data_IF_974079852925
#
_entry.id   IF_974079852925
#
_cell.length_a   1.000
_cell.length_b   1.000
_cell.length_c   1.000
_cell.angle_alpha   90.00
_cell.angle_beta   90.00
_cell.angle_gamma   90.00
#
_symmetry.space_group_name_H-M   'P 1'
#
loop_
_entity.id
_entity.type
_entity.pdbx_description
1 polymer ?
#
# COMPACT_ATOMS: atom_id res chain seq x y z
N UNK A 1 -0.84 -42.48 -27.40
CA UNK A 1 -1.26 -41.75 -26.67
C UNK A 1 -0.92 -40.56 -26.52
N UNK A 2 -1.47 -39.20 -26.96
CA UNK A 2 -0.56 -37.81 -26.14
C UNK A 2 -1.54 -37.84 -24.56
N UNK A 3 -0.59 -38.64 -23.41
CA UNK A 3 -0.77 -37.71 -22.51
C UNK A 3 -0.96 -36.03 -22.35
N UNK A 4 -2.48 -35.99 -21.85
CA UNK A 4 -2.91 -34.30 -22.03
C UNK A 4 -2.47 -33.67 -20.63
N UNK A 5 -1.37 -33.28 -20.71
CA UNK A 5 -0.83 -32.50 -19.36
C UNK A 5 -1.95 -31.63 -18.94
N UNK A 6 -3.08 -31.56 -17.94
CA UNK A 6 -3.98 -30.62 -17.30
C UNK A 6 -3.18 -30.11 -16.89
N UNK A 7 -3.27 -28.41 -17.60
CA UNK A 7 -2.73 -27.33 -16.85
C UNK A 7 -3.45 -26.90 -15.71
N UNK A 8 -2.92 -27.21 -14.45
CA UNK A 8 -3.51 -26.85 -12.91
C UNK A 8 -3.85 -25.43 -13.24
N UNK A 9 -4.96 -24.77 -13.17
CA UNK A 9 -4.95 -23.56 -13.40
C UNK A 9 -4.53 -23.28 -11.39
N UNK A 10 -3.59 -21.96 -11.07
CA UNK A 10 -3.15 -21.38 -10.48
C UNK A 10 -4.18 -21.22 -9.56
N UNK A 11 -4.36 -21.86 -8.78
CA UNK A 11 -5.50 -21.31 -7.69
C UNK A 11 -5.44 -19.51 -7.28
N UNK A 12 -6.23 -19.00 -7.82
CA UNK A 12 -5.96 -17.21 -7.28
C UNK A 12 -5.85 -17.67 -6.11
N UNK A 13 -4.82 -16.39 -5.09
CA UNK A 13 -4.70 -16.27 -3.66
C UNK A 13 -5.51 -15.40 -3.60
N UNK A 14 -5.90 -14.39 -3.94
CA UNK A 14 -6.01 -13.30 -3.96
C UNK A 14 -7.92 -13.32 -3.95
N UNK A 15 -8.72 -12.28 -3.29
CA UNK A 15 -10.58 -12.07 -4.38
C UNK A 15 -10.69 -10.85 -3.96
N UNK A 16 -11.71 -9.75 -4.39
CA UNK A 16 -11.55 -8.61 -3.94
C UNK A 16 -13.10 -8.74 -3.75
N UNK A 17 -13.56 -8.00 -2.05
CA UNK A 17 -14.23 -8.35 -1.40
C UNK A 17 -14.54 -6.35 -0.80
N UNK A 18 -15.82 -5.74 -0.48
CA UNK A 18 -16.09 -4.83 0.63
C UNK A 18 -15.10 -4.49 1.61
N UNK A 19 -14.44 -3.70 2.07
CA UNK A 19 -13.69 -3.30 3.06
C UNK A 19 -13.78 -2.42 3.75
N UNK A 20 -13.85 -2.70 5.24
CA UNK A 20 -14.10 -1.85 6.37
C UNK A 20 -13.32 -0.26 6.10
N UNK A 21 -11.76 -0.87 5.71
CA UNK A 21 -10.94 0.57 5.84
C UNK A 21 -11.40 1.22 4.37
N UNK A 22 -11.60 1.34 3.36
CA UNK A 22 -12.00 1.97 2.23
C UNK A 22 -12.68 0.74 1.10
N UNK A 23 -14.08 1.37 0.85
CA UNK A 23 -14.95 0.77 -0.01
C UNK A 23 -14.29 -0.86 -0.77
N UNK A 24 -13.50 -1.09 -0.95
CA UNK A 24 -12.89 -2.24 -1.57
C UNK A 24 -11.60 -2.26 -1.11
N UNK A 25 -11.16 -4.01 -1.03
CA UNK A 25 -9.89 -4.10 -0.90
C UNK A 25 -9.81 -5.88 -1.76
N UNK A 26 -8.40 -6.29 -0.96
CA UNK A 26 -8.36 -7.45 -1.90
C UNK A 26 -8.07 -8.65 -0.27
N UNK A 27 -8.66 -9.54 -0.52
CA UNK A 27 -8.16 -10.54 0.73
C UNK A 27 -7.52 -11.92 0.72
N UNK A 28 -6.69 -12.15 1.30
CA UNK A 28 -6.40 -13.88 0.85
C UNK A 28 -7.44 -15.18 0.72
N UNK A 29 -7.42 -15.26 -0.65
CA UNK A 29 -8.60 -16.22 -1.06
C UNK A 29 -7.79 -17.85 -0.52
N UNK A 30 -6.43 -18.05 -0.02
CA UNK A 30 -6.30 -19.10 0.78
C UNK A 30 -5.12 -18.49 1.18
N UNK A 31 -4.52 -19.84 2.50
CA UNK A 31 -3.45 -19.14 3.49
C UNK A 31 -2.27 -18.92 2.15
N UNK A 32 -1.65 -17.89 2.74
CA UNK A 32 -0.04 -17.60 2.19
C UNK A 32 0.87 -17.94 2.36
N UNK A 33 2.31 -18.08 2.05
CA UNK A 33 3.16 -18.01 2.63
C UNK A 33 4.03 -16.84 2.89
N UNK A 34 4.96 -16.57 3.99
CA UNK A 34 5.41 -15.14 3.53
C UNK A 34 6.76 -15.42 2.33
N UNK A 35 6.98 -14.02 1.85
CA UNK A 35 8.10 -13.90 0.74
C UNK A 35 7.06 -14.63 -1.00
N UNK A 36 5.71 -14.61 -0.52
CA UNK A 36 4.69 -14.88 -2.00
C UNK A 36 4.52 -13.59 -3.01
N UNK A 37 5.06 -13.25 -3.89
CA UNK A 37 3.78 -12.67 -5.05
C UNK A 37 2.97 -12.81 -5.36
N UNK A 38 2.02 -12.02 -4.55
CA UNK A 38 0.77 -12.34 -5.07
C UNK A 38 -0.08 -12.23 -6.25
N UNK A 39 0.12 -10.65 -6.90
CA UNK A 39 -0.05 -10.06 -7.74
C UNK A 39 0.40 -8.85 -8.05
N UNK A 40 0.53 -8.62 -9.47
CA UNK A 40 1.39 -7.80 -9.98
C UNK A 40 0.74 -6.39 -10.08
N UNK A 41 1.36 -5.16 -9.89
CA UNK A 41 0.47 -4.02 -10.19
C UNK A 41 0.90 -3.76 -11.78
N UNK A 42 0.03 -3.90 -12.36
CA UNK A 42 -0.04 -2.93 -13.95
C UNK A 42 -0.60 -1.37 -13.82
N UNK A 43 0.07 -1.10 -15.04
CA UNK A 43 -0.06 0.17 -15.24
C UNK A 43 0.79 1.16 -16.14
N UNK A 44 0.81 2.25 -16.02
CA UNK A 44 1.58 2.94 -17.35
C UNK A 44 3.08 3.04 -16.23
N UNK A 45 4.03 3.06 -16.89
CA UNK A 45 5.25 3.54 -16.80
C UNK A 45 5.25 5.06 -17.31
N UNK A 46 5.47 6.06 -16.50
CA UNK A 46 5.64 7.58 -16.84
C UNK A 46 6.82 8.04 -15.63
N UNK A 47 7.43 9.09 -16.12
CA UNK A 47 8.31 10.07 -15.37
C UNK A 47 7.81 10.44 -14.43
N UNK A 48 8.55 10.73 -13.46
CA UNK A 48 8.76 11.51 -12.41
C UNK A 48 7.96 12.55 -11.80
N UNK A 49 8.57 13.42 -12.88
CA UNK A 49 7.66 14.68 -12.85
C UNK A 49 6.32 14.43 -13.20
N UNK A 50 5.40 13.50 -14.45
CA UNK A 50 4.63 13.56 -14.65
C UNK A 50 3.46 12.95 -13.33
N UNK A 51 4.12 12.10 -12.78
CA UNK A 51 3.69 11.41 -11.40
C UNK A 51 3.40 12.48 -10.14
N UNK A 52 4.27 13.69 -9.98
CA UNK A 52 4.19 14.40 -9.65
C UNK A 52 3.02 15.11 -9.66
N UNK A 53 3.05 15.58 -11.07
CA UNK A 53 1.80 16.39 -11.55
C UNK A 53 0.14 15.55 -10.73
N UNK A 54 0.63 14.39 -11.18
CA UNK A 54 -1.15 13.56 -11.36
C UNK A 54 -1.40 13.93 -10.08
N UNK A 55 -0.44 13.29 -8.71
CA UNK A 55 -0.53 13.54 -7.48
C UNK A 55 -1.17 15.03 -6.98
N UNK A 56 -0.59 16.37 -7.30
CA UNK A 56 -0.75 17.34 -7.18
C UNK A 56 -2.21 17.88 -7.23
N UNK A 57 -3.22 16.87 -8.46
CA UNK A 57 -4.51 16.70 -9.03
C UNK A 57 -4.95 15.83 -8.23
N UNK A 58 -4.58 15.25 -7.21
CA UNK A 58 -5.66 14.54 -6.57
C UNK A 58 -5.37 12.78 -6.88
N UNK A 59 -4.39 12.43 -7.54
CA UNK A 59 -4.01 11.17 -8.07
C UNK A 59 -4.14 9.96 -6.85
N UNK A 60 -4.30 9.14 -6.61
CA UNK A 60 -4.01 8.36 -5.08
C UNK A 60 -3.71 7.22 -5.53
N UNK A 61 -3.14 6.53 -6.91
CA UNK A 61 -2.75 5.43 -7.41
C UNK A 61 -1.23 5.69 -8.02
N UNK A 62 -0.44 6.63 -7.83
CA UNK A 62 0.60 6.79 -8.49
C UNK A 62 1.86 6.05 -7.52
N UNK A 63 2.81 4.93 -7.79
CA UNK A 63 3.42 4.40 -6.76
C UNK A 63 5.04 4.34 -7.84
N UNK A 64 6.01 4.75 -7.04
CA UNK A 64 7.34 4.69 -7.42
C UNK A 64 7.82 3.09 -7.80
N UNK A 65 7.96 3.61 -9.00
CA UNK A 65 8.77 2.45 -10.01
C UNK A 65 10.19 2.44 -9.96
N UNK A 66 10.71 3.50 -10.19
CA UNK A 66 12.31 3.87 -10.24
C UNK A 66 12.80 4.68 -10.14
N UNK A 67 14.50 5.33 -10.00
CA UNK A 67 14.63 6.81 -10.04
C UNK A 67 14.09 7.74 -10.03
N UNK A 68 13.57 7.12 -11.77
CA UNK A 68 13.27 8.16 -12.79
C UNK A 68 12.20 8.15 -13.18
N UNK A 69 11.36 6.69 -12.65
CA UNK A 69 9.83 6.97 -13.29
C UNK A 69 8.90 6.21 -11.86
N UNK A 70 7.26 6.46 -12.20
CA UNK A 70 6.59 6.32 -11.28
C UNK A 70 6.02 5.37 -12.27
N UNK A 71 4.70 4.76 -11.71
CA UNK A 71 3.50 4.01 -12.56
C UNK A 71 2.47 4.58 -12.01
N UNK A 72 1.53 4.66 -12.85
CA UNK A 72 0.26 4.76 -12.82
C UNK A 72 -0.30 3.91 -12.51
N UNK A 73 -1.03 3.33 -11.34
CA UNK A 73 -1.61 1.87 -10.72
C UNK A 73 -3.35 1.47 -11.08
N UNK A 74 -3.57 2.99 -11.33
CA UNK A 74 -5.14 2.68 -10.89
C UNK A 74 -5.83 1.26 -11.51
N UNK A 75 -6.94 1.39 -10.46
CA UNK A 75 -7.34 -0.39 -10.04
C UNK A 75 -8.30 -0.45 -11.67
N UNK A 76 -8.32 -0.24 -12.82
CA UNK A 76 -8.75 -0.20 -14.00
C UNK A 76 -7.03 -0.85 -14.60
N UNK A 77 -6.16 -0.70 -14.63
CA UNK A 77 -5.23 -1.69 -15.27
C UNK A 77 -4.43 -2.79 -14.32
N UNK A 78 -5.31 -2.54 -13.08
CA UNK A 78 -4.67 -4.37 -12.11
C UNK A 78 -5.72 -3.99 -10.71
N UNK A 79 -6.21 -5.05 -10.41
CA UNK A 79 -6.95 -5.60 -9.14
C UNK A 79 -6.06 -4.65 -7.76
N UNK A 80 -4.40 -4.73 -8.26
CA UNK A 80 -3.67 -4.41 -7.04
C UNK A 80 -4.14 -2.96 -6.46
N UNK A 81 -3.95 -2.26 -7.75
CA UNK A 81 -4.43 -1.28 -7.02
C UNK A 81 -5.64 -0.81 -6.04
N UNK A 82 -6.63 -1.94 -5.82
CA UNK A 82 -7.27 -1.90 -4.41
C UNK A 82 -6.56 -2.81 -3.27
N UNK A 83 -5.45 -2.32 -3.30
CA UNK A 83 -4.36 -2.54 -1.80
C UNK A 83 -4.72 -1.41 -0.62
N UNK A 84 -5.34 -2.01 0.06
CA UNK A 84 -5.29 -0.69 1.18
C UNK A 84 -3.99 -0.48 2.09
N UNK A 85 -4.25 0.69 2.62
CA UNK A 85 -3.04 1.14 3.76
C UNK A 85 -3.17 0.42 4.97
N UNK A 86 -2.30 -0.10 5.52
CA UNK A 86 -2.31 -0.34 6.71
C UNK A 86 -0.98 0.26 7.40
N UNK A 87 -1.63 0.29 8.97
CA UNK A 87 -0.36 0.66 10.12
C UNK A 87 0.42 -0.34 10.12
N UNK A 88 0.08 -1.92 10.56
CA UNK A 88 0.74 -3.10 10.44
C UNK A 88 0.36 -3.92 9.20
N UNK A 89 1.43 -3.87 8.01
CA UNK A 89 0.90 -4.35 6.93
C UNK A 89 1.74 -5.97 6.85
N UNK A 90 0.32 -6.92 6.06
CA UNK A 90 1.23 -8.31 6.14
C UNK A 90 1.71 -8.74 4.39
N UNK A 91 1.68 -7.02 3.61
CA UNK A 91 2.20 -6.87 2.53
C UNK A 91 3.19 -5.85 2.13
N UNK A 92 4.15 -6.07 0.94
CA UNK A 92 4.81 -4.81 0.85
C UNK A 92 5.04 -4.99 -0.67
N UNK A 93 5.54 -4.03 -1.45
CA UNK A 93 5.57 -3.79 -2.61
C UNK A 93 6.85 -3.71 -3.21
N UNK A 94 7.45 -5.06 -3.95
CA UNK A 94 8.39 -5.41 -4.41
C UNK A 94 8.78 -5.86 -5.99
N UNK A 95 9.66 -5.05 -6.18
CA UNK A 95 10.21 -5.20 -7.56
C UNK A 95 10.83 -6.56 -7.77
N UNK A 96 10.22 -7.31 -8.75
CA UNK A 96 10.39 -8.55 -9.34
C UNK A 96 10.67 -8.74 -10.71
N UNK A 97 11.33 -9.69 -11.46
CA UNK A 97 10.99 -9.90 -12.77
C UNK A 97 10.94 -8.56 -13.56
N UNK A 98 10.85 -7.49 -13.40
CA UNK A 98 11.05 -5.94 -13.94
C UNK A 98 9.15 -4.97 -14.39
N UNK A 99 8.73 -5.89 -13.01
CA UNK A 99 7.46 -5.35 -12.56
C UNK A 99 7.24 -5.14 -10.76
N UNK A 100 6.37 -4.40 -10.69
CA UNK A 100 5.71 -4.05 -8.98
C UNK A 100 4.69 -5.21 -8.64
N UNK A 101 5.34 -5.77 -7.74
CA UNK A 101 4.40 -7.06 -7.01
C UNK A 101 4.02 -7.38 -5.52
N UNK A 102 3.07 -7.26 -5.39
CA UNK A 102 2.28 -7.46 -4.01
C UNK A 102 2.90 -8.94 -3.55
N UNK A 103 3.96 -8.59 -2.65
CA UNK A 103 4.65 -9.57 -1.95
C UNK A 103 4.37 -9.59 -0.45
N UNK A 104 3.30 -11.08 0.40
CA UNK A 104 3.46 -11.11 1.76
C UNK A 104 5.02 -10.58 2.53
N UNK A 105 5.03 -10.01 3.33
CA UNK A 105 6.18 -10.05 4.01
C UNK A 105 5.84 -11.25 5.38
N UNK A 106 4.71 -11.77 6.15
CA UNK A 106 4.86 -12.74 7.17
C UNK A 106 3.50 -13.55 6.24
N UNK A 107 3.38 -14.99 7.00
CA UNK A 107 2.41 -15.43 6.76
C UNK A 107 1.17 -14.83 6.86
N UNK A 108 0.03 -14.95 5.76
CA UNK A 108 -1.43 -14.34 6.01
C UNK A 108 -2.32 -15.76 5.95
N UNK A 109 -3.19 -15.82 7.03
CA UNK A 109 -4.12 -16.66 6.63
C UNK A 109 -5.06 -15.91 5.76
N UNK A 110 -5.99 -17.47 5.63
CA UNK A 110 -7.27 -17.20 4.51
C UNK A 110 -8.17 -15.79 4.95
N UNK A 111 -9.32 -15.28 4.25
CA UNK A 111 -9.75 -13.85 4.77
C UNK A 111 -9.13 -12.79 5.56
N UNK A 112 -7.59 -12.82 5.54
CA UNK A 112 -7.29 -11.59 5.98
C UNK A 112 -7.49 -10.74 4.74
N UNK A 113 -7.13 -9.36 5.25
CA UNK A 113 -7.26 -8.54 4.06
C UNK A 113 -5.71 -7.73 3.82
N UNK A 114 -4.96 -7.54 2.46
CA UNK A 114 -3.82 -8.11 1.98
C UNK A 114 -3.88 -6.17 2.42
N UNK A 115 -2.79 -5.59 2.89
CA UNK A 115 -2.89 -4.49 3.18
C UNK A 115 -0.92 -3.88 3.27
N UNK A 116 -0.83 -2.82 2.60
CA UNK A 116 0.37 -2.59 2.50
C UNK A 116 0.47 -0.99 3.73
N UNK A 117 2.24 -0.58 4.04
CA UNK A 117 2.06 0.62 4.20
C UNK A 117 2.47 1.61 2.78
N UNK A 118 1.59 2.87 2.88
CA UNK A 118 1.50 3.52 1.90
C UNK A 118 2.79 4.64 1.72
N UNK A 119 3.62 4.86 3.03
CA UNK A 119 4.85 5.41 2.98
C UNK A 119 4.68 6.66 2.42
N UNK A 120 3.60 7.33 3.37
CA UNK A 120 3.64 9.13 2.78
C UNK A 120 4.60 10.01 3.81
N UNK A 121 5.56 10.58 2.99
CA UNK A 121 6.68 11.52 3.51
C UNK A 121 6.10 12.74 4.49
N UNK A 122 6.77 13.08 5.74
CA UNK A 122 6.48 14.19 6.28
C UNK A 122 6.45 15.39 5.67
N UNK A 123 5.58 15.90 5.05
CA UNK A 123 5.56 16.82 3.98
C UNK A 123 4.87 16.96 3.12
N UNK A 124 3.89 15.53 2.50
CA UNK A 124 2.89 15.49 2.08
C UNK A 124 1.43 15.52 2.57
N UNK A 125 0.39 16.12 2.36
CA UNK A 125 -1.08 15.94 2.98
C UNK A 125 -1.25 14.79 3.91
N UNK A 126 -1.25 14.94 5.44
CA UNK A 126 -1.97 14.36 6.58
C UNK A 126 -3.08 13.47 5.86
N UNK A 127 -2.84 12.45 5.52
CA UNK A 127 -3.94 11.44 5.69
C UNK A 127 -4.28 10.98 6.49
N UNK A 128 -5.68 10.72 7.41
CA UNK A 128 -6.13 10.06 8.34
C UNK A 128 -6.44 8.34 7.81
N UNK A 129 -5.34 7.70 9.16
CA UNK A 129 -5.42 6.05 9.01
C UNK A 129 -6.42 5.71 9.79
N UNK A 130 -7.45 4.61 8.40
CA UNK A 130 -9.14 4.26 9.04
C UNK A 130 -8.61 2.77 8.94
N UNK A 131 -7.15 2.34 9.19
CA UNK A 131 -7.00 0.90 9.43
C UNK A 131 -7.60 -0.34 10.56
N UNK A 132 -8.49 0.24 11.40
CA UNK A 132 -8.59 -0.66 12.21
C UNK A 132 -7.72 -1.29 13.02
N UNK A 133 -6.66 -0.90 12.88
CA UNK A 133 -5.79 -1.92 13.93
C UNK A 133 -6.16 -1.30 15.29
N UNK A 134 -5.82 -2.07 16.17
CA UNK A 134 -6.10 -2.19 17.96
C UNK A 134 -4.45 -0.67 17.93
N UNK A 135 -3.27 -0.72 17.34
CA UNK A 135 -1.92 0.23 17.12
C UNK A 135 -2.17 0.90 16.06
N UNK A 136 -3.39 1.60 15.75
CA UNK A 136 -3.15 2.52 14.72
C UNK A 136 -2.82 3.20 14.97
N UNK A 137 -1.74 4.04 13.99
CA UNK A 137 -0.78 5.60 14.11
C UNK A 137 -1.47 6.62 14.15
N UNK A 138 -3.04 6.34 13.56
CA UNK A 138 -4.03 7.55 13.18
C UNK A 138 -3.85 8.37 12.12
N UNK A 139 -2.62 7.77 11.16
CA UNK A 139 -1.48 8.78 9.86
C UNK A 139 -1.28 7.54 9.34
N UNK A 140 -1.49 8.10 8.05
CA UNK A 140 -1.16 7.30 6.92
C UNK A 140 1.15 7.72 6.58
N UNK A 141 1.10 7.67 8.12
CA UNK A 141 2.94 8.70 7.57
C UNK A 141 3.57 7.29 8.08
N UNK A 142 4.44 7.51 6.95
CA UNK A 142 5.59 6.01 7.06
C UNK A 142 6.19 6.32 8.55
N UNK A 143 6.97 4.98 9.16
CA UNK A 143 7.13 4.67 10.53
C UNK A 143 8.29 5.34 10.94
N UNK A 144 9.70 5.65 9.81
CA UNK A 144 10.21 6.42 9.88
C UNK A 144 10.28 7.78 10.56
N UNK A 145 9.26 8.97 10.05
CA UNK A 145 9.25 10.09 10.53
C UNK A 145 8.43 9.67 11.48
N UNK A 146 7.88 8.79 11.89
CA UNK A 146 7.09 9.42 13.29
C UNK A 146 7.43 10.19 14.12
N UNK A 147 8.78 9.77 14.44
CA UNK A 147 9.61 10.44 15.46
C UNK A 147 10.23 12.06 15.28
N UNK A 148 10.26 12.24 14.10
CA UNK A 148 9.93 13.64 13.81
C UNK A 148 8.66 14.89 13.63
N UNK A 149 7.87 13.80 13.46
CA UNK A 149 6.53 14.46 13.66
C UNK A 149 5.89 15.07 15.60
N UNK A 150 6.22 13.56 15.95
CA UNK A 150 6.35 14.17 17.27
C UNK A 150 6.90 14.99 18.65
N UNK A 151 8.53 15.04 17.61
CA UNK A 151 9.30 16.31 17.91
C UNK A 151 8.51 17.17 17.49
N UNK A 152 7.99 17.95 16.17
CA UNK A 152 7.66 18.76 16.41
C UNK A 152 6.07 18.97 17.10
N UNK A 153 5.42 18.39 17.06
CA UNK A 153 4.04 18.48 18.07
C UNK A 153 4.00 18.75 19.29
N UNK A 154 5.53 18.52 19.91
CA UNK A 154 5.43 18.69 21.34
C UNK A 154 6.53 20.47 21.08
N UNK A 155 6.98 20.76 20.59
CA UNK A 155 7.65 22.15 19.86
C UNK A 155 6.45 23.23 19.88
N UNK A 156 5.51 22.72 19.07
CA UNK A 156 3.79 23.57 18.89
C UNK A 156 3.43 23.42 20.34
N UNK A 157 3.12 22.30 20.92
CA UNK A 157 2.32 22.84 22.36
C UNK A 157 3.62 23.63 23.30
N UNK A 158 4.39 23.80 23.45
CA UNK A 158 5.23 24.21 24.03
C UNK A 158 4.80 25.65 23.75
N UNK A 159 4.93 26.15 22.28
CA UNK A 159 4.63 27.31 22.21
C UNK A 159 3.39 28.44 22.32
N UNK A 160 2.41 27.43 22.36
CA UNK A 160 1.09 27.74 22.66
C UNK A 160 1.21 27.49 23.70
N UNK A 161 1.89 26.71 24.95
CA UNK A 161 1.95 26.78 26.70
C UNK A 161 1.92 28.39 26.59
N UNK A 162 3.05 28.87 26.17
CA UNK A 162 3.91 29.73 26.36
C UNK A 162 3.33 31.43 26.44
N UNK A 163 2.37 30.97 25.01
CA UNK A 163 1.67 32.24 24.79
C UNK A 163 0.46 32.74 25.82
N UNK A 164 -0.27 31.53 25.89
CA UNK A 164 -1.35 31.52 27.32
C UNK A 164 -1.48 31.87 28.24
N UNK A 165 -0.15 32.56 28.57
CA UNK A 165 0.17 33.08 29.80
C UNK A 165 0.49 34.86 29.77
#
# INVERSE_FOLDING_TARGET
MREKIKLQRRKRLWQKRRSSINRIGLFAALPIRAGTAIIEFKGRIIPWEEGALMLLRGADHVIKFDAKHDMDARPQWSPAGHVNHGCYPNCAIKKKRGGLWLTSIRQIKQGEELLIDYGFDLGEEFEPCRCGHPRCRGLMLRKKDWPKLRRLISKVLALIAITVH
#
